data_IF_442348085546
#
_entry.id   IF_442348085546
#
_cell.length_a   1.000
_cell.length_b   1.000
_cell.length_c   1.000
_cell.angle_alpha   90.00
_cell.angle_beta   90.00
_cell.angle_gamma   90.00
#
_symmetry.space_group_name_H-M   'P 1'
#
loop_
_entity.id
_entity.type
_entity.pdbx_description
1 polymer ?
#
# COMPACT_ATOMS: atom_id res chain seq x y z
N UNK A 1 -6.48 7.51 -17.32
CA UNK A 1 -6.87 7.02 -15.75
C UNK A 1 -6.89 8.17 -15.37
N UNK A 2 -8.58 8.23 -15.13
CA UNK A 2 -8.83 9.68 -14.64
C UNK A 2 -8.60 9.57 -13.17
N UNK A 3 -8.36 8.90 -12.56
CA UNK A 3 -8.03 8.55 -11.04
C UNK A 3 -6.51 9.31 -10.80
N UNK A 4 -5.61 9.03 -11.77
CA UNK A 4 -4.23 8.83 -11.22
C UNK A 4 -3.80 10.54 -10.95
N UNK A 5 -4.47 11.72 -11.24
CA UNK A 5 -4.09 12.90 -10.48
C UNK A 5 -4.37 13.15 -8.90
N UNK A 6 -5.40 12.32 -8.81
CA UNK A 6 -6.11 12.49 -7.78
C UNK A 6 -5.57 11.73 -6.27
N UNK A 7 -4.95 10.54 -6.86
CA UNK A 7 -3.86 9.46 -5.90
C UNK A 7 -2.59 10.15 -5.89
N UNK A 8 -2.36 10.96 -6.86
CA UNK A 8 -0.63 11.39 -6.52
C UNK A 8 -1.23 12.16 -5.60
N UNK A 9 -2.17 13.20 -5.34
CA UNK A 9 -2.67 14.38 -4.85
C UNK A 9 -2.69 13.86 -2.87
N UNK A 10 -3.03 12.82 -2.96
CA UNK A 10 -3.05 11.93 -2.13
C UNK A 10 -1.62 11.94 -1.48
N UNK A 11 -0.95 11.49 -2.13
CA UNK A 11 0.77 11.40 -1.90
C UNK A 11 1.32 12.43 -1.59
N UNK A 12 1.03 13.65 -1.85
CA UNK A 12 1.80 14.77 -1.33
C UNK A 12 0.78 15.46 -0.35
N UNK A 13 -0.29 15.43 -0.60
CA UNK A 13 -1.08 15.84 0.84
C UNK A 13 -1.16 15.18 2.03
N UNK A 14 -0.91 13.80 2.29
CA UNK A 14 -1.32 13.36 3.29
C UNK A 14 -0.04 12.12 3.75
N UNK A 15 1.05 12.26 2.53
CA UNK A 15 1.87 11.38 3.02
C UNK A 15 3.33 12.21 3.21
N UNK A 16 3.66 12.22 4.42
CA UNK A 16 4.71 12.63 4.42
C UNK A 16 5.82 12.67 3.63
N UNK A 17 6.43 11.32 3.10
CA UNK A 17 7.57 11.40 2.56
C UNK A 17 7.86 11.81 1.70
N UNK A 18 6.51 11.79 0.59
CA UNK A 18 6.07 12.33 -0.40
C UNK A 18 5.67 14.05 -0.77
N UNK A 19 5.32 14.64 0.03
CA UNK A 19 5.17 16.08 -0.08
C UNK A 19 6.08 17.02 -0.59
N UNK A 20 7.30 16.30 -0.83
CA UNK A 20 8.18 17.38 -1.73
C UNK A 20 8.97 16.63 -2.63
N UNK A 21 8.26 15.70 -2.96
CA UNK A 21 8.47 14.80 -4.30
C UNK A 21 7.76 15.15 -5.52
N UNK A 22 8.28 14.85 -6.81
CA UNK A 22 7.90 15.13 -7.62
C UNK A 22 6.56 14.60 -8.14
N UNK A 23 5.53 15.06 -9.14
CA UNK A 23 4.71 14.38 -9.60
C UNK A 23 4.77 13.12 -10.26
N UNK A 24 6.22 12.80 -11.14
CA UNK A 24 7.00 12.31 -11.91
C UNK A 24 7.30 10.98 -10.93
N UNK A 25 8.38 11.33 -9.99
CA UNK A 25 8.36 10.30 -8.57
C UNK A 25 7.59 9.03 -8.16
N UNK A 26 6.37 10.15 -7.84
CA UNK A 26 5.28 9.69 -7.13
C UNK A 26 5.02 8.89 -8.33
N UNK A 27 4.67 9.29 -9.43
CA UNK A 27 4.02 8.27 -10.43
C UNK A 27 5.21 6.95 -10.79
N UNK A 28 6.21 6.89 -10.93
CA UNK A 28 7.15 5.98 -10.81
C UNK A 28 6.92 5.11 -9.85
N UNK A 29 6.54 5.35 -8.43
CA UNK A 29 6.58 4.76 -7.20
C UNK A 29 4.91 3.71 -7.43
N UNK A 30 4.14 4.51 -7.89
CA UNK A 30 2.90 3.60 -8.26
C UNK A 30 2.81 3.04 -9.55
N UNK A 31 3.02 2.90 -10.01
CA UNK A 31 3.14 2.49 -11.53
C UNK A 31 2.59 1.23 -11.30
N UNK A 32 3.71 0.32 -10.58
CA UNK A 32 3.74 -1.17 -10.75
C UNK A 32 2.62 -1.54 -10.54
N UNK A 33 1.95 -1.03 -9.40
CA UNK A 33 0.90 -1.52 -8.96
C UNK A 33 -0.40 -1.28 -9.46
N UNK A 34 -0.34 0.04 -10.22
CA UNK A 34 -1.63 0.36 -11.41
C UNK A 34 -1.64 -0.57 -12.53
N UNK A 35 -0.30 -0.71 -12.70
CA UNK A 35 -0.04 -1.86 -14.27
C UNK A 35 -0.44 -3.39 -13.58
N UNK A 36 0.04 -3.48 -12.28
CA UNK A 36 -0.46 -5.20 -12.37
C UNK A 36 -1.86 -5.31 -11.71
N UNK A 37 -2.84 -4.59 -11.61
CA UNK A 37 -4.01 -4.19 -10.84
C UNK A 37 -3.65 -4.32 -9.51
N UNK A 38 -2.75 -3.79 -8.75
CA UNK A 38 -2.90 -4.54 -7.11
C UNK A 38 -3.24 -3.06 -6.51
N UNK A 39 -4.00 -2.49 -6.61
CA UNK A 39 -4.15 -1.94 -5.50
C UNK A 39 -5.93 -1.09 -5.99
N UNK A 40 -5.79 -0.56 -4.69
CA UNK A 40 -7.58 -0.42 -4.23
C UNK A 40 -7.97 1.44 -4.00
N UNK A 41 -9.03 1.96 -4.74
CA UNK A 41 -9.48 3.74 -4.60
C UNK A 41 -10.60 3.63 -3.94
N UNK A 42 -10.71 4.15 -2.93
CA UNK A 42 -12.07 4.70 -2.06
C UNK A 42 -12.33 5.90 -2.25
N UNK A 43 -13.91 6.22 -2.60
CA UNK A 43 -14.50 7.35 -2.87
C UNK A 43 -15.85 7.21 -1.98
N UNK A 44 -16.30 8.35 -2.03
CA UNK A 44 -16.97 9.20 -1.80
C UNK A 44 -17.77 10.49 -2.80
N UNK A 45 -18.69 11.13 -2.18
CA UNK A 45 -19.18 12.21 -3.01
C UNK A 45 -18.26 13.63 -2.94
N UNK A 46 -17.31 13.23 -1.89
CA UNK A 46 -16.01 14.80 -2.17
C UNK A 46 -15.02 14.26 -3.01
N UNK A 47 -14.81 12.95 -3.50
CA UNK A 47 -13.94 12.51 -4.45
C UNK A 47 -13.14 11.49 -3.83
N UNK A 48 -11.65 10.92 -4.33
CA UNK A 48 -10.83 9.98 -3.45
C UNK A 48 -10.46 10.30 -2.10
N UNK A 49 -11.12 9.53 -1.33
CA UNK A 49 -10.33 9.37 0.23
C UNK A 49 -9.34 8.57 0.27
N UNK A 50 -9.14 7.54 -0.47
CA UNK A 50 -8.10 6.43 0.19
C UNK A 50 -7.77 5.71 -0.67
N UNK A 51 -6.49 5.28 -0.67
CA UNK A 51 -5.71 4.70 -1.74
C UNK A 51 -4.51 3.62 -1.04
N UNK A 52 -4.68 2.12 -1.58
CA UNK A 52 -4.28 1.07 -0.98
C UNK A 52 -3.53 0.54 -2.37
N UNK A 53 -2.09 -0.08 -2.06
CA UNK A 53 -1.93 -0.92 -2.82
C UNK A 53 -0.95 -1.79 -1.74
N UNK A 54 -0.60 -2.80 -2.81
CA UNK A 54 0.61 -4.37 -2.45
C UNK A 54 1.11 -4.99 -3.47
N UNK A 55 2.13 -5.54 -2.91
CA UNK A 55 3.13 -6.39 -3.22
C UNK A 55 3.01 -8.04 -2.95
N UNK A 56 3.35 -8.63 -4.25
CA UNK A 56 3.44 -10.46 -3.78
C UNK A 56 4.68 -10.74 -3.91
N UNK A 57 5.37 -10.95 -3.07
CA UNK A 57 6.62 -11.24 -2.63
C UNK A 57 7.57 -12.50 -2.43
N UNK A 58 8.61 -13.18 -2.95
CA UNK A 58 9.14 -14.09 -3.12
C UNK A 58 10.61 -13.94 -1.52
N UNK A 59 10.62 -14.90 -0.97
CA UNK A 59 11.62 -14.29 0.42
C UNK A 59 12.97 -13.43 0.02
N UNK A 60 13.34 -13.74 -0.85
CA UNK A 60 14.40 -12.93 -1.24
C UNK A 60 14.32 -11.21 -1.67
N UNK A 61 12.85 -11.09 -2.44
CA UNK A 61 12.63 -10.24 -2.31
C UNK A 61 11.77 -8.92 -1.06
N UNK A 62 11.17 -9.66 -0.75
CA UNK A 62 11.13 -9.40 0.53
C UNK A 62 11.94 -9.01 1.78
N UNK A 63 13.54 -9.66 1.94
CA UNK A 63 14.51 -9.52 2.53
C UNK A 63 14.82 -8.36 2.09
N UNK A 64 14.77 -7.93 0.60
CA UNK A 64 15.51 -6.56 -0.34
C UNK A 64 14.64 -5.40 0.30
N UNK A 65 12.91 -5.83 0.46
CA UNK A 65 12.41 -4.90 0.97
C UNK A 65 12.53 -4.52 2.26
N UNK A 66 12.79 -5.21 3.43
CA UNK A 66 12.93 -4.95 4.55
C UNK A 66 14.44 -4.62 4.17
N UNK A 67 15.28 -4.88 3.84
CA UNK A 67 16.71 -3.76 4.08
C UNK A 67 16.79 -2.52 3.32
N UNK A 68 16.01 -2.18 2.06
CA UNK A 68 16.10 -0.90 1.27
C UNK A 68 14.61 -0.08 1.46
N UNK A 69 13.78 -0.79 2.16
CA UNK A 69 12.36 -0.05 2.25
C UNK A 69 11.91 0.07 0.77
N UNK A 70 12.05 -0.27 -0.35
CA UNK A 70 11.61 0.01 -1.62
C UNK A 70 11.96 -1.38 -2.58
N UNK A 71 11.00 -0.98 -3.57
CA UNK A 71 10.71 -2.54 -5.02
C UNK A 71 11.23 -1.54 -5.95
N UNK A 72 11.57 -2.51 -6.89
CA UNK A 72 12.19 -2.04 -8.32
C UNK A 72 10.76 -2.62 -8.65
N UNK A 73 10.69 -2.36 -10.42
CA UNK A 73 9.61 -2.12 -11.20
C UNK A 73 8.86 -3.81 -11.34
N UNK A 74 10.05 -4.93 -11.33
CA UNK A 74 9.73 -5.96 -11.43
C UNK A 74 9.54 -6.94 -9.95
N UNK A 75 9.63 -6.62 -9.02
CA UNK A 75 9.67 -6.94 -7.70
C UNK A 75 7.98 -6.81 -6.98
N UNK A 76 6.79 -6.25 -7.83
CA UNK A 76 5.88 -6.30 -7.17
C UNK A 76 5.08 -7.62 -7.29
N UNK A 77 5.83 -8.94 -8.07
CA UNK A 77 4.80 -9.78 -7.75
C UNK A 77 6.11 -11.41 -8.31
N UNK A 78 6.68 -11.54 -7.25
CA UNK A 78 7.55 -12.18 -7.54
C UNK A 78 7.01 -14.01 -6.59
N UNK A 79 6.12 -13.88 -5.54
CA UNK A 79 5.97 -14.85 -4.64
C UNK A 79 4.91 -14.77 -4.43
N UNK A 80 3.99 -15.20 -2.87
CA UNK A 80 2.86 -15.43 -2.53
C UNK A 80 3.13 -14.67 -0.94
N UNK A 81 4.10 -14.20 -0.11
CA UNK A 81 3.93 -13.32 0.63
C UNK A 81 3.25 -11.82 0.76
N UNK A 82 1.95 -11.80 1.37
CA UNK A 82 1.17 -10.41 0.78
C UNK A 82 2.32 -9.30 1.71
N UNK A 83 2.42 -7.98 0.99
CA UNK A 83 3.14 -7.14 1.79
C UNK A 83 2.30 -5.77 1.03
N UNK A 84 1.23 -5.12 2.31
CA UNK A 84 0.55 -3.78 1.40
C UNK A 84 2.00 -2.79 1.54
N UNK A 85 2.36 -2.14 0.72
CA UNK A 85 3.37 -1.37 0.25
C UNK A 85 2.36 0.60 0.67
N UNK A 86 1.69 1.12 0.41
CA UNK A 86 1.30 1.87 1.00
C UNK A 86 -0.34 2.26 1.72
N UNK A 87 -0.61 2.74 2.20
CA UNK A 87 -2.36 2.98 2.58
C UNK A 87 -2.28 4.63 3.13
N UNK A 88 -2.91 5.03 2.10
CA UNK A 88 -3.36 6.67 2.56
C UNK A 88 -5.06 6.87 2.49
N UNK A 89 -5.72 7.16 3.88
CA UNK A 89 -6.66 7.46 3.79
C UNK A 89 -7.27 8.92 4.77
N UNK A 90 -7.77 9.47 3.95
CA UNK A 90 -7.95 10.76 4.20
C UNK A 90 -8.95 11.82 5.50
N UNK A 91 -9.71 10.49 5.83
CA UNK A 91 -10.85 10.86 6.69
C UNK A 91 -10.69 9.77 8.01
N UNK A 92 -11.14 9.92 9.51
CA UNK A 92 -11.15 9.48 10.41
C UNK A 92 -11.55 7.84 10.30
N UNK A 93 -10.88 7.29 8.64
CA UNK A 93 -11.33 5.94 9.17
C UNK A 93 -10.29 5.07 9.69
N UNK A 94 -10.14 4.08 10.42
CA UNK A 94 -8.78 3.36 10.60
C UNK A 94 -8.19 2.68 9.53
N UNK A 95 -7.18 2.75 9.24
CA UNK A 95 -7.36 1.95 8.08
C UNK A 95 -6.38 0.78 8.50
N UNK A 96 -6.15 0.47 10.02
CA UNK A 96 -5.82 -0.89 10.09
C UNK A 96 -7.27 -2.15 9.96
N UNK A 97 -8.08 -1.11 10.33
CA UNK A 97 -9.89 -1.86 9.94
C UNK A 97 -9.75 -2.21 9.00
N UNK A 98 -9.74 -1.19 7.87
CA UNK A 98 -9.95 -1.32 6.63
C UNK A 98 -8.81 -2.32 5.84
N UNK A 99 -7.64 -2.38 6.62
CA UNK A 99 -6.76 -3.74 5.43
C UNK A 99 -6.86 -4.88 6.28
N UNK A 100 -7.66 -5.10 7.24
CA UNK A 100 -8.15 -6.33 8.28
C UNK A 100 -9.58 -6.51 6.97
N UNK A 101 -10.47 -5.89 7.11
CA UNK A 101 -11.39 -6.30 6.14
C UNK A 101 -11.30 -6.48 4.65
N UNK A 102 -10.72 -5.83 3.78
CA UNK A 102 -10.53 -5.78 2.49
C UNK A 102 -9.42 -6.63 2.51
N UNK A 103 -8.45 -7.01 2.99
CA UNK A 103 -7.46 -8.33 2.64
C UNK A 103 -8.02 -9.32 2.99
N UNK A 104 -8.56 -9.66 3.80
CA UNK A 104 -9.67 -11.14 3.96
C UNK A 104 -10.35 -11.10 3.07
N UNK A 105 -10.79 -10.52 2.39
CA UNK A 105 -12.23 -10.75 1.21
C UNK A 105 -11.17 -10.75 0.00
N UNK A 106 -9.89 -9.99 -0.28
CA UNK A 106 -9.11 -10.43 -1.22
C UNK A 106 -8.61 -11.50 -1.52
N UNK A 107 -7.69 -12.32 -0.23
CA UNK A 107 -6.93 -13.28 0.02
C UNK A 107 -7.62 -14.34 0.45
N UNK A 108 -8.76 -14.46 1.40
CA UNK A 108 -9.41 -15.64 2.44
C UNK A 108 -9.30 -15.23 3.21
N UNK A 109 -9.24 -16.23 4.49
CA UNK A 109 -9.62 -16.40 5.63
C UNK A 109 -7.81 -17.06 5.78
N UNK A 110 -7.32 -16.60 7.08
CA UNK A 110 -5.82 -17.37 7.57
C UNK A 110 -4.84 -17.11 6.68
N UNK A 111 -4.59 -15.93 5.87
CA UNK A 111 -3.30 -15.58 5.11
C UNK A 111 -2.71 -14.26 6.11
N UNK A 112 -1.36 -14.09 5.45
CA UNK A 112 -0.69 -13.17 6.46
C UNK A 112 -0.42 -12.01 6.00
N UNK A 113 -0.82 -10.84 6.15
CA UNK A 113 -0.90 -9.64 5.33
C UNK A 113 0.33 -8.76 6.44
N UNK A 114 1.21 -8.26 5.49
CA UNK A 114 2.33 -7.12 6.59
C UNK A 114 2.16 -6.19 5.94
N UNK A 115 3.38 -4.80 6.73
CA UNK A 115 3.39 -3.56 6.03
C UNK A 115 3.93 -2.62 7.17
N UNK A 116 5.12 -1.81 6.49
CA UNK A 116 5.81 -1.19 7.42
C UNK A 116 4.98 0.22 7.79
N UNK A 117 5.39 0.78 8.86
CA UNK A 117 4.97 2.09 8.82
C UNK A 117 6.36 3.13 8.84
N UNK A 118 6.52 3.74 8.41
CA UNK A 118 7.89 4.87 8.12
C UNK A 118 8.16 5.59 8.91
N UNK A 119 9.23 6.22 9.21
CA UNK A 119 9.17 7.53 10.30
C UNK A 119 9.48 8.58 8.73
N UNK A 120 9.04 10.19 8.90
CA UNK A 120 9.31 10.26 7.77
C UNK A 120 10.73 10.58 7.16
N UNK A 121 11.93 10.53 7.49
CA UNK A 121 12.95 10.27 7.59
C UNK A 121 13.46 8.95 6.96
N UNK A 122 12.15 7.87 6.51
CA UNK A 122 12.33 6.72 5.58
C UNK A 122 12.82 5.61 6.54
N UNK A 123 13.00 5.76 7.87
CA UNK A 123 13.31 4.39 9.04
C UNK A 123 12.08 3.84 9.34
N UNK A 124 12.26 2.51 9.17
CA UNK A 124 10.92 1.26 9.94
C UNK A 124 10.43 1.81 11.36
N UNK A 125 9.23 2.45 11.49
CA UNK A 125 8.89 2.87 13.02
C UNK A 125 8.05 1.54 13.53
N UNK A 126 7.16 0.90 12.84
CA UNK A 126 6.92 -0.29 13.28
C UNK A 126 6.82 -1.49 12.13
N UNK A 127 6.44 -2.56 12.19
CA UNK A 127 6.36 -3.97 11.61
C UNK A 127 5.51 -4.18 11.79
N UNK A 128 3.63 -4.21 11.10
CA UNK A 128 2.56 -4.72 10.90
C UNK A 128 2.74 -6.13 10.72
N UNK A 129 1.65 -7.23 10.77
CA UNK A 129 1.64 -8.39 10.61
C UNK A 129 0.10 -8.63 11.06
N UNK A 130 -0.91 -9.19 10.29
CA UNK A 130 -2.04 -9.58 10.94
C UNK A 130 -2.10 -11.04 10.05
N UNK A 131 -3.42 -12.07 10.26
CA UNK A 131 -3.45 -13.22 9.80
C UNK A 131 -5.19 -12.72 9.66
N UNK A 132 -5.90 -12.82 8.26
CA UNK A 132 -7.04 -12.79 7.80
C UNK A 132 -8.02 -13.91 8.79
N UNK A 133 -9.08 -13.16 8.98
CA UNK A 133 -10.38 -13.81 9.70
C UNK A 133 -11.23 -13.84 8.90
N UNK A 134 -12.55 -15.17 9.01
CA UNK A 134 -13.38 -15.29 8.14
C UNK A 134 -14.19 -14.25 9.14
N UNK A 135 -14.28 -13.79 10.40
CA UNK A 135 -15.26 -13.02 10.74
C UNK A 135 -14.80 -11.60 10.38
N UNK A 136 -14.15 -11.32 9.83
CA UNK A 136 -13.94 -9.87 9.16
C UNK A 136 -14.56 -9.76 7.98
N UNK A 137 -14.94 -10.42 7.29
CA UNK A 137 -15.75 -10.36 5.74
C UNK A 137 -16.86 -9.71 6.09
#
# INVERSE_FOLDING_TARGET
MDDLLDIMGLYKDHYPMWENESLKDIYYHIYPSLHLNQYSINRDNNGIYGFTNWAFLDEATEQKFLDERSLDINDWNTGDRTWVIDTIYTKEHNAMKFNKTFFTHLLGPDQTVQWLRLAPNGLIRNHFKIITKEHWL
#
